data_IF_163386345374
#
_entry.id   IF_163386345374
#
_cell.length_a   1.000
_cell.length_b   1.000
_cell.length_c   1.000
_cell.angle_alpha   90.00
_cell.angle_beta   90.00
_cell.angle_gamma   90.00
#
_symmetry.space_group_name_H-M   'P 1'
#
loop_
_entity.id
_entity.type
_entity.pdbx_description
1 polymer ?
#
# COMPACT_ATOMS: atom_id res chain seq x y z
N UNK A 1 -14.17 13.35 -8.47
CA UNK A 1 -13.75 13.08 -7.22
C UNK A 1 -12.30 12.43 -6.81
N UNK A 2 -12.10 11.52 -7.23
CA UNK A 2 -10.44 10.52 -6.95
C UNK A 2 -9.07 12.21 -6.86
N UNK A 3 -9.49 13.25 -8.06
CA UNK A 3 -8.59 14.55 -7.94
C UNK A 3 -8.77 15.32 -7.07
N UNK A 4 -9.78 15.25 -6.20
CA UNK A 4 -10.52 16.25 -5.43
C UNK A 4 -9.95 16.11 -3.68
N UNK A 5 -10.51 14.91 -3.52
CA UNK A 5 -10.09 14.17 -2.52
C UNK A 5 -8.53 14.41 -1.84
N UNK A 6 -7.84 13.93 -3.62
CA UNK A 6 -6.02 14.17 -3.08
C UNK A 6 -5.69 15.12 -2.97
N UNK A 7 -6.26 16.43 -3.73
CA UNK A 7 -6.05 17.27 -3.23
C UNK A 7 -6.38 18.32 -2.14
N UNK A 8 -7.38 17.59 -1.53
CA UNK A 8 -7.85 18.31 0.05
C UNK A 8 -6.96 17.90 0.97
N UNK A 9 -6.67 16.61 0.59
CA UNK A 9 -5.80 16.06 1.75
C UNK A 9 -4.00 16.24 1.32
N UNK A 10 -3.46 16.12 0.42
CA UNK A 10 -2.69 16.28 -0.52
C UNK A 10 -1.77 17.60 -0.62
N UNK A 11 -2.54 18.46 -0.98
CA UNK A 11 -2.04 19.93 -1.04
C UNK A 11 -2.95 21.00 -0.33
N UNK A 12 -3.96 21.22 -0.03
CA UNK A 12 -4.36 22.29 1.23
C UNK A 12 -3.65 22.52 2.26
N UNK A 13 -2.98 21.38 3.00
CA UNK A 13 -2.41 21.41 4.59
C UNK A 13 -0.73 22.28 3.94
N UNK A 14 -0.29 21.82 2.90
CA UNK A 14 0.62 22.01 2.35
C UNK A 14 1.36 20.65 2.04
N UNK A 15 2.19 20.38 0.74
CA UNK A 15 2.42 18.88 -0.32
C UNK A 15 3.11 18.86 1.27
N UNK A 16 4.30 19.17 1.75
CA UNK A 16 4.99 18.68 2.84
C UNK A 16 4.80 18.39 4.35
N UNK A 17 3.85 19.22 4.58
CA UNK A 17 3.11 18.98 5.86
C UNK A 17 1.99 17.57 5.57
N UNK A 18 1.17 17.60 4.48
CA UNK A 18 1.05 16.49 3.98
C UNK A 18 1.56 14.76 3.75
N UNK A 19 2.94 15.04 3.01
CA UNK A 19 3.89 14.15 3.71
C UNK A 19 3.85 13.21 5.20
N UNK A 20 4.34 14.48 5.91
CA UNK A 20 4.72 14.18 7.39
C UNK A 20 3.48 13.89 8.39
N UNK A 21 2.19 14.36 7.74
CA UNK A 21 1.29 13.61 8.75
C UNK A 21 0.25 12.91 8.19
N UNK A 22 -1.12 13.20 6.75
CA UNK A 22 -2.06 12.87 6.58
C UNK A 22 -1.49 11.39 5.83
N UNK A 23 -0.50 11.52 4.91
CA UNK A 23 0.24 10.71 4.12
C UNK A 23 0.75 9.16 5.27
N UNK A 24 1.33 9.68 5.66
CA UNK A 24 1.96 8.53 7.30
C UNK A 24 0.96 8.14 7.77
N UNK A 25 -0.21 8.79 8.31
CA UNK A 25 -1.01 8.30 8.97
C UNK A 25 -2.11 7.30 8.12
N UNK A 26 -2.49 7.47 6.61
CA UNK A 26 -3.01 6.76 5.51
C UNK A 26 -2.19 5.37 5.79
N UNK A 27 -0.77 5.41 5.61
CA UNK A 27 0.32 3.98 5.55
C UNK A 27 -0.56 2.99 6.84
N UNK A 28 -1.12 3.26 7.94
CA UNK A 28 -1.92 2.50 8.55
C UNK A 28 -3.28 2.03 8.34
N UNK A 29 -3.78 2.95 7.63
CA UNK A 29 -5.35 2.52 7.09
C UNK A 29 -5.45 1.13 6.66
N UNK A 30 -4.31 1.86 5.92
CA UNK A 30 -3.84 0.05 4.51
C UNK A 30 -3.98 -0.86 5.04
N UNK A 31 -3.95 -1.70 5.68
CA UNK A 31 -3.63 -3.09 6.15
C UNK A 31 -5.73 -3.50 6.79
N UNK A 32 -6.11 -2.08 7.44
CA UNK A 32 -7.17 -2.18 7.92
C UNK A 32 -8.26 -2.27 6.75
N UNK A 33 -7.71 -1.57 5.58
CA UNK A 33 -8.52 -1.36 3.86
C UNK A 33 -8.77 -2.77 3.65
N UNK A 34 -7.43 -2.87 3.65
CA UNK A 34 -7.29 -4.96 2.99
C UNK A 34 -8.22 -5.55 3.53
N UNK A 35 -8.69 -5.48 5.09
CA UNK A 35 -9.55 -6.46 5.55
C UNK A 35 -10.70 -6.06 5.70
N UNK A 36 -11.36 -4.72 5.50
CA UNK A 36 -12.46 -4.12 4.93
C UNK A 36 -13.07 -4.95 3.83
N UNK A 37 -11.95 -4.37 2.74
CA UNK A 37 -12.55 -4.63 1.53
C UNK A 37 -13.00 -6.44 0.69
N UNK A 38 -11.50 -6.47 1.40
CA UNK A 38 -11.42 -8.21 0.82
C UNK A 38 -11.89 -9.81 1.86
N UNK A 39 -11.35 -9.26 3.15
CA UNK A 39 -11.53 -10.02 4.01
C UNK A 39 -13.45 -10.51 4.46
N UNK A 40 -13.66 -8.91 4.82
CA UNK A 40 -15.23 -9.10 5.26
C UNK A 40 -16.29 -8.61 4.28
N UNK A 41 -15.49 -7.87 2.66
CA UNK A 41 -16.69 -7.92 1.78
C UNK A 41 -17.72 -7.18 2.16
N UNK A 42 -17.88 -5.95 2.99
CA UNK A 42 -18.85 -5.19 3.58
C UNK A 42 -19.05 -5.15 4.90
N UNK A 43 -19.02 -6.48 5.60
CA UNK A 43 -19.04 -6.50 7.07
C UNK A 43 -18.62 -5.71 7.91
N UNK A 44 -19.13 -5.18 9.36
CA UNK A 44 -19.89 -5.10 9.73
C UNK A 44 -21.45 -4.26 8.61
N UNK A 45 -21.20 -3.40 7.82
CA UNK A 45 -21.97 -2.54 7.22
C UNK A 45 -22.86 -3.12 6.68
N UNK A 46 -22.57 -4.02 6.25
CA UNK A 46 -23.63 -4.41 5.02
C UNK A 46 -25.40 -3.43 4.59
N UNK A 47 -25.41 -4.14 6.05
CA UNK A 47 -27.00 -3.43 6.35
C UNK A 47 -27.57 -1.79 6.05
N UNK A 48 -26.25 -0.82 5.97
CA UNK A 48 -26.47 0.61 6.36
C UNK A 48 -26.65 1.29 5.34
N UNK A 49 -26.97 0.02 3.66
CA UNK A 49 -26.70 1.07 2.69
C UNK A 49 -25.57 1.37 1.86
N UNK A 50 -25.11 1.83 0.99
CA UNK A 50 -24.44 2.22 0.25
C UNK A 50 -23.55 3.30 0.86
N UNK A 51 -24.19 4.31 1.06
CA UNK A 51 -23.86 6.03 1.36
C UNK A 51 -23.67 5.66 3.05
N UNK A 52 -24.50 5.07 3.76
CA UNK A 52 -24.24 4.65 5.29
C UNK A 52 -23.34 3.94 5.69
N UNK A 53 -23.13 2.99 4.84
CA UNK A 53 -21.98 1.75 4.89
C UNK A 53 -20.76 1.92 4.65
N UNK A 54 -20.24 3.13 3.46
CA UNK A 54 -19.07 4.19 3.04
C UNK A 54 -19.01 4.95 4.29
N UNK A 55 -19.62 5.36 4.88
CA UNK A 55 -19.35 6.63 5.89
C UNK A 55 -18.89 5.96 6.81
N UNK A 56 -19.68 4.87 7.45
CA UNK A 56 -19.20 4.35 8.63
C UNK A 56 -17.63 3.53 8.58
N UNK A 57 -17.47 2.94 7.50
CA UNK A 57 -16.25 1.78 7.09
C UNK A 57 -15.02 3.21 6.99
N UNK A 58 -15.48 4.56 6.51
CA UNK A 58 -14.32 5.37 6.43
C UNK A 58 -13.79 5.80 7.94
N UNK A 59 -15.23 6.33 8.78
CA UNK A 59 -14.81 6.41 10.01
C UNK A 59 -13.83 5.79 10.74
N UNK A 60 -13.87 4.26 10.38
CA UNK A 60 -13.54 2.76 11.01
C UNK A 60 -12.12 3.51 10.44
N UNK A 61 -12.02 3.56 9.36
CA UNK A 61 -10.20 3.45 8.66
C UNK A 61 -9.33 5.08 9.32
N UNK A 62 -10.36 5.91 9.68
CA UNK A 62 -9.25 6.88 10.08
C UNK A 62 -9.46 6.96 11.89
N UNK A 63 -10.35 6.21 12.55
CA UNK A 63 -9.76 5.91 13.79
C UNK A 63 -8.77 4.81 13.90
N UNK A 64 -8.87 3.80 13.11
CA UNK A 64 -8.18 2.15 13.17
C UNK A 64 -6.92 3.43 12.80
N UNK A 65 -7.11 3.92 11.90
CA UNK A 65 -5.39 4.78 11.55
C UNK A 65 -4.57 5.59 12.81
N UNK A 66 -5.60 6.41 13.08
CA UNK A 66 -4.74 6.91 14.36
C UNK A 66 -4.39 6.01 15.89
N UNK A 67 -5.25 5.09 16.31
CA UNK A 67 -4.56 3.96 16.74
C UNK A 67 -3.41 2.98 16.47
N UNK A 68 -3.05 2.86 15.66
CA UNK A 68 -1.81 1.98 14.84
C UNK A 68 -1.26 2.93 14.99
N UNK A 69 -1.08 4.15 14.33
CA UNK A 69 0.12 5.11 14.27
C UNK A 69 0.42 5.34 15.91
N UNK A 70 -0.44 5.29 16.61
CA UNK A 70 0.38 5.35 18.26
C UNK A 70 0.73 4.24 18.85
N UNK A 71 0.50 2.93 18.09
CA UNK A 71 0.67 1.22 18.66
C UNK A 71 2.37 1.41 18.19
N UNK A 72 2.48 2.20 17.24
CA UNK A 72 3.65 2.28 16.27
C UNK A 72 4.42 3.19 16.79
N UNK A 73 3.97 4.30 17.35
CA UNK A 73 4.93 5.41 18.31
C UNK A 73 5.82 4.25 19.41
N UNK A 74 4.89 3.12 20.08
CA UNK A 74 4.95 2.32 21.10
C UNK A 74 6.00 1.87 20.67
N UNK A 75 6.06 1.09 19.64
CA UNK A 75 7.05 0.17 18.86
C UNK A 75 8.45 1.11 18.91
N UNK A 76 8.25 1.92 18.20
CA UNK A 76 9.15 2.47 16.82
C UNK A 76 9.67 3.96 17.94
N UNK A 77 9.62 4.46 19.49
CA UNK A 77 10.08 5.53 20.34
C UNK A 77 9.31 5.70 21.24
N UNK A 78 8.77 6.79 21.41
CA UNK A 78 7.75 7.16 22.81
C UNK A 78 6.71 7.85 22.22
N UNK A 79 5.66 7.21 22.69
CA UNK A 79 4.43 7.79 22.66
C UNK A 79 3.99 9.21 22.82
N UNK A 80 3.66 9.76 21.47
CA UNK A 80 3.30 10.84 21.73
C UNK A 80 1.96 11.64 21.00
N UNK A 81 0.28 11.54 21.31
CA UNK A 81 -0.57 12.09 20.35
C UNK A 81 -0.63 13.32 19.68
N UNK A 82 0.31 14.84 20.31
CA UNK A 82 0.70 15.67 19.14
C UNK A 82 2.14 15.18 18.31
N UNK A 83 2.85 13.92 18.38
CA UNK A 83 3.49 13.87 17.58
C UNK A 83 2.90 12.90 16.20
N UNK A 84 1.34 12.78 16.08
CA UNK A 84 1.16 12.11 15.24
C UNK A 84 0.51 13.16 14.40
N UNK A 85 0.75 14.56 14.47
CA UNK A 85 0.51 15.69 13.37
C UNK A 85 1.46 16.24 13.49
N UNK A 86 2.94 15.93 13.93
CA UNK A 86 3.75 16.28 13.90
C UNK A 86 4.92 16.46 13.03
N UNK A 87 5.33 17.79 12.46
CA UNK A 87 6.21 18.53 11.63
C UNK A 87 7.94 18.28 11.53
N UNK A 88 9.14 18.36 10.48
CA UNK A 88 10.07 18.43 10.75
C UNK A 88 10.25 19.78 11.83
N UNK A 89 9.89 20.39 11.68
CA UNK A 89 9.78 21.38 12.75
C UNK A 89 9.81 21.21 14.20
N UNK A 90 8.88 19.97 14.44
CA UNK A 90 8.13 20.03 16.12
C UNK A 90 9.30 18.62 16.05
N UNK A 91 9.38 17.74 15.01
CA UNK A 91 11.05 16.93 15.32
C UNK A 91 11.99 18.03 15.94
N UNK A 92 12.10 18.88 15.45
CA UNK A 92 13.54 19.78 15.88
C UNK A 92 13.74 20.05 17.20
N UNK A 93 12.06 20.20 18.16
CA UNK A 93 12.03 21.05 18.78
C UNK A 93 12.28 19.52 20.42
N UNK A 94 11.95 18.30 19.84
CA UNK A 94 12.12 16.91 20.44
C UNK A 94 10.94 16.13 20.35
N UNK A 95 9.70 16.74 19.48
CA UNK A 95 8.57 16.17 19.45
C UNK A 95 8.79 14.65 18.59
N UNK A 96 7.87 13.29 19.13
CA UNK A 96 8.29 12.49 18.19
C UNK A 96 7.39 12.36 16.65
N UNK A 97 7.84 12.68 15.97
CA UNK A 97 6.52 12.14 14.74
C UNK A 97 6.72 10.75 14.17
N UNK A 98 5.61 11.02 13.64
CA UNK A 98 5.22 9.47 12.98
C UNK A 98 6.29 8.91 11.96
N UNK A 99 6.07 10.10 11.38
CA UNK A 99 7.23 10.47 9.55
C UNK A 99 8.72 10.43 10.47
N UNK A 100 9.55 10.07 9.24
CA UNK A 100 9.41 8.88 8.62
C UNK A 100 9.07 7.31 9.58
N UNK A 101 9.57 7.35 11.45
CA UNK A 101 10.13 6.23 12.20
C UNK A 101 8.69 5.43 11.67
N UNK A 102 7.61 5.65 12.30
CA UNK A 102 6.61 4.68 12.30
C UNK A 102 6.65 4.07 10.92
N UNK A 103 6.60 5.04 9.95
CA UNK A 103 5.71 4.80 8.82
C UNK A 103 6.77 3.32 8.12
N UNK A 104 7.81 3.76 8.21
CA UNK A 104 8.39 2.18 7.62
C UNK A 104 7.84 0.72 8.33
N UNK A 105 7.40 1.16 9.86
CA UNK A 105 6.90 -0.51 10.47
C UNK A 105 5.56 -0.63 9.76
N UNK A 106 4.54 0.44 9.80
CA UNK A 106 3.53 0.63 8.89
C UNK A 106 3.42 0.03 7.99
N UNK A 107 4.17 0.35 6.67
CA UNK A 107 4.68 -0.13 5.66
C UNK A 107 4.77 -1.76 5.68
N UNK A 108 5.87 -2.19 6.40
CA UNK A 108 5.87 -3.76 6.48
C UNK A 108 4.66 -4.51 7.32
N UNK A 109 4.11 -3.87 7.84
CA UNK A 109 2.90 -4.90 7.82
C UNK A 109 2.04 -4.57 7.03
N UNK A 110 1.72 -3.40 6.42
CA UNK A 110 0.53 -3.28 5.13
C UNK A 110 1.22 -4.53 3.98
N UNK A 111 2.63 -4.67 3.64
CA UNK A 111 3.73 -5.62 2.49
C UNK A 111 2.72 -6.74 2.93
N UNK A 112 3.07 -7.40 4.57
CA UNK A 112 2.54 -8.87 4.90
C UNK A 112 1.21 -9.09 4.67
N UNK A 113 0.51 -7.71 5.13
CA UNK A 113 -0.75 -7.75 4.91
C UNK A 113 -1.46 -8.70 3.04
N UNK A 114 -0.90 -7.80 2.59
CA UNK A 114 -0.63 -8.08 1.29
C UNK A 114 -0.61 -9.58 0.81
N UNK A 115 1.03 -9.62 1.14
CA UNK A 115 1.38 -11.23 1.41
C UNK A 115 0.66 -12.02 1.36
N UNK A 116 -0.54 -12.27 2.54
CA UNK A 116 -1.25 -13.01 3.11
C UNK A 116 -2.62 -13.60 1.90
N UNK A 117 -2.73 -11.76 1.73
CA UNK A 117 -4.21 -11.38 0.82
C UNK A 117 -4.05 -11.97 -0.71
N UNK A 118 -2.83 -11.87 -1.15
CA UNK A 118 -3.07 -11.02 -2.62
C UNK A 118 -2.06 -12.53 -3.58
N UNK A 119 -0.81 -12.64 -2.48
CA UNK A 119 0.23 -13.38 -2.86
C UNK A 119 -0.13 -15.11 -2.33
N UNK A 120 -0.84 -14.98 -1.33
CA UNK A 120 -1.15 -16.37 -0.19
C UNK A 120 -2.35 -16.53 -1.06
N UNK A 121 -3.25 -15.64 -1.67
CA UNK A 121 -4.63 -15.72 -2.01
C UNK A 121 -5.34 -16.17 -0.87
N UNK A 122 -5.11 -15.84 0.23
CA UNK A 122 -6.18 -15.75 1.10
C UNK A 122 -6.43 -17.88 1.90
N UNK A 123 -5.22 -18.19 1.30
CA UNK A 123 -5.20 -20.10 1.95
C UNK A 123 -5.10 -20.56 2.90
N UNK A 124 -4.06 -19.90 3.43
CA UNK A 124 -3.66 -20.20 4.41
C UNK A 124 -4.59 -20.35 5.98
N UNK A 125 -5.94 -19.21 5.49
CA UNK A 125 -7.16 -18.82 6.95
C UNK A 125 -8.00 -19.32 6.10
N UNK A 126 -8.02 -20.00 4.79
CA UNK A 126 -9.16 -20.50 4.01
C UNK A 126 -10.39 -21.22 5.01
N UNK A 127 -9.68 -21.96 6.14
CA UNK A 127 -10.75 -22.76 6.63
C UNK A 127 -11.14 -21.97 7.98
N UNK A 128 -10.94 -20.41 7.82
CA UNK A 128 -11.32 -19.92 8.95
C UNK A 128 -12.50 -19.13 8.36
N UNK A 129 -13.61 -18.93 9.04
CA UNK A 129 -14.96 -17.66 8.52
C UNK A 129 -14.18 -16.74 8.56
N UNK A 130 -14.44 -16.10 6.96
CA UNK A 130 -13.85 -14.99 6.64
C UNK A 130 -13.79 -13.70 7.35
N UNK A 131 -14.75 -13.42 8.33
CA UNK A 131 -14.73 -12.35 9.24
C UNK A 131 -13.33 -13.29 10.51
N UNK A 132 -13.35 -14.45 10.98
CA UNK A 132 -12.09 -14.29 12.15
C UNK A 132 -11.10 -14.54 10.98
N UNK A 133 -10.30 -15.45 9.56
CA UNK A 133 -10.19 -14.87 9.08
C UNK A 133 -9.29 -14.06 9.04
N UNK A 134 -9.75 -12.94 8.37
CA UNK A 134 -9.04 -11.22 8.19
C UNK A 134 -9.19 -11.01 9.54
N UNK A 135 -9.19 -11.21 10.65
CA UNK A 135 -8.71 -10.92 12.27
C UNK A 135 -7.36 -11.36 12.40
N UNK A 136 -7.18 -12.53 11.98
CA UNK A 136 -6.14 -13.80 12.22
C UNK A 136 -5.07 -13.00 10.93
N UNK A 137 -5.60 -12.85 9.82
CA UNK A 137 -4.34 -12.17 9.11
C UNK A 137 -4.14 -10.69 9.23
N UNK A 138 -4.95 -10.33 10.06
CA UNK A 138 -4.47 -8.31 10.00
C UNK A 138 -3.22 -8.89 11.50
N UNK A 139 -3.70 -9.69 12.36
CA UNK A 139 -2.91 -10.17 13.53
C UNK A 139 -1.74 -10.40 13.13
N UNK A 140 -1.53 -11.56 12.20
CA UNK A 140 -0.18 -12.15 11.63
C UNK A 140 0.40 -11.30 10.57
N UNK A 141 0.20 -10.07 10.25
CA UNK A 141 0.54 -8.87 9.38
C UNK A 141 1.27 -7.69 10.22
N UNK A 142 0.35 -7.82 11.48
CA UNK A 142 1.50 -7.10 12.74
C UNK A 142 2.47 -7.60 13.40
N UNK A 143 2.22 -8.71 13.67
CA UNK A 143 3.86 -9.92 13.64
C UNK A 143 4.53 -10.40 13.76
N UNK A 144 4.16 -10.08 11.81
CA UNK A 144 5.13 -10.36 10.91
C UNK A 144 5.97 -8.80 10.70
N UNK A 145 5.11 -7.99 10.80
CA UNK A 145 5.62 -6.67 10.66
C UNK A 145 6.39 -6.22 11.77
N UNK A 146 6.49 -6.53 13.10
CA UNK A 146 7.01 -6.00 14.08
C UNK A 146 8.04 -7.17 14.27
N UNK A 147 8.13 -8.33 13.52
CA UNK A 147 9.34 -9.20 14.00
C UNK A 147 10.42 -8.65 12.76
N UNK A 148 10.09 -8.02 11.39
CA UNK A 148 10.89 -7.86 10.69
C UNK A 148 11.05 -6.50 10.58
N UNK A 149 10.25 -5.62 11.08
CA UNK A 149 11.28 -4.02 11.71
C UNK A 149 12.22 -4.31 13.39
N UNK A 150 11.91 -4.96 13.95
CA UNK A 150 12.84 -5.40 14.82
C UNK A 150 13.96 -6.21 14.91
N UNK A 151 13.84 -6.83 13.85
CA UNK A 151 14.97 -7.25 13.68
C UNK A 151 15.90 -7.31 12.17
N UNK A 152 15.42 -6.16 11.54
CA UNK A 152 15.61 -5.74 10.27
C UNK A 152 16.38 -4.30 10.47
N UNK A 153 15.75 -3.75 10.54
CA UNK A 153 15.62 -2.27 10.57
C UNK A 153 16.64 -1.57 11.74
N UNK A 154 17.05 -0.77 10.94
CA UNK A 154 18.21 0.15 11.94
C UNK A 154 18.54 1.53 11.32
N UNK A 155 18.60 2.62 12.48
CA UNK A 155 18.11 3.97 12.58
C UNK A 155 19.56 4.59 13.00
N UNK A 156 20.83 4.07 12.76
CA UNK A 156 22.22 4.41 13.47
C UNK A 156 22.63 5.60 12.46
N UNK A 157 21.89 5.87 10.95
CA UNK A 157 22.12 6.88 10.41
C UNK A 157 21.19 8.24 11.33
N UNK A 158 20.43 8.20 12.31
CA UNK A 158 20.43 9.48 13.05
C UNK A 158 21.18 9.08 14.14
N UNK A 159 21.82 10.58 14.49
CA UNK A 159 22.51 10.47 15.92
C UNK A 159 22.46 10.05 17.09
N UNK A 160 22.90 9.51 18.20
CA UNK A 160 22.46 8.53 18.92
C UNK A 160 22.19 9.62 20.16
N UNK A 161 22.78 11.35 19.74
CA UNK A 161 21.90 11.59 20.76
C UNK A 161 20.84 12.57 20.32
N UNK A 162 20.37 12.82 18.98
CA UNK A 162 19.34 12.86 18.25
C UNK A 162 18.24 12.31 18.94
N UNK A 163 18.03 10.67 18.34
CA UNK A 163 17.42 9.82 18.51
C UNK A 163 17.46 9.81 20.45
N UNK A 164 18.08 10.12 21.32
CA UNK A 164 17.56 9.97 22.61
C UNK A 164 16.84 11.07 23.10
N UNK A 165 17.19 12.50 21.99
CA UNK A 165 16.45 13.33 22.72
C UNK A 165 14.64 13.56 21.67
N UNK A 166 14.41 12.91 20.77
CA UNK A 166 13.15 12.64 20.42
C UNK A 166 12.37 11.12 20.85
N UNK A 167 13.34 10.37 21.79
CA UNK A 167 13.13 8.96 22.65
C UNK A 167 13.09 7.96 21.06
N UNK A 168 13.52 8.28 20.18
CA UNK A 168 13.52 6.96 18.83
C UNK A 168 14.31 5.74 19.41
N UNK A 169 13.44 4.82 19.46
CA UNK A 169 14.35 3.56 19.83
C UNK A 169 15.21 2.95 18.86
N UNK A 170 15.93 2.48 18.40
CA UNK A 170 16.86 1.65 17.32
C UNK A 170 17.10 0.22 17.91
N UNK A 171 16.43 -0.67 16.55
CA UNK A 171 16.20 -1.53 16.61
C UNK A 171 17.70 -2.74 16.80
N UNK A 172 18.65 -1.90 15.91
CA UNK A 172 19.82 -2.27 15.58
C UNK A 172 20.03 -3.47 14.58
N UNK A 173 19.47 -3.65 13.70
CA UNK A 173 18.95 -4.46 12.74
C UNK A 173 20.27 -4.22 11.80
N UNK A 174 20.34 -5.33 10.54
CA UNK A 174 21.44 -4.86 9.33
C UNK A 174 21.03 -4.29 8.07
N UNK A 175 20.04 -3.37 8.08
CA UNK A 175 19.73 -2.42 6.98
C UNK A 175 18.76 -1.42 7.34
N UNK A 176 19.57 -0.19 7.39
CA UNK A 176 19.08 1.02 6.98
C UNK A 176 17.32 1.18 7.06
N UNK A 177 16.73 1.78 8.09
CA UNK A 177 15.19 1.61 8.01
C UNK A 177 14.37 2.66 6.92
N UNK A 178 15.21 3.20 6.17
CA UNK A 178 14.68 4.29 5.06
C UNK A 178 14.85 3.09 3.98
N UNK A 179 15.75 2.42 3.45
CA UNK A 179 16.63 1.62 2.45
C UNK A 179 15.22 0.40 2.44
N UNK A 180 14.99 -0.04 3.91
CA UNK A 180 13.86 -1.31 3.37
C UNK A 180 12.31 -0.56 3.25
N UNK A 181 12.12 0.27 3.21
CA UNK A 181 11.47 1.27 2.19
C UNK A 181 11.07 0.94 0.70
N UNK A 182 12.13 1.13 0.36
CA UNK A 182 12.39 1.17 -1.06
C UNK A 182 12.38 -0.62 -1.22
N UNK A 183 13.00 -1.38 -0.80
CA UNK A 183 12.89 -2.83 -0.74
C UNK A 183 11.49 -3.31 -0.86
N UNK A 184 10.34 -2.94 0.19
CA UNK A 184 8.96 -3.17 0.58
C UNK A 184 7.89 -2.61 -0.28
N UNK A 185 8.63 -1.27 -1.23
CA UNK A 185 7.45 -0.94 -2.04
C UNK A 185 8.23 -1.93 -3.34
N UNK A 186 9.49 -2.48 -3.81
CA UNK A 186 9.37 -3.22 -4.72
C UNK A 186 8.69 -4.59 -4.54
N UNK A 187 8.57 -4.64 -3.65
CA UNK A 187 7.68 -6.22 -3.41
C UNK A 187 6.43 -5.75 -3.28
N UNK A 188 5.41 -4.54 -2.80
CA UNK A 188 4.12 -4.23 -3.53
C UNK A 188 4.12 -3.80 -4.94
N UNK A 189 4.74 -3.62 -5.63
CA UNK A 189 4.75 -3.55 -7.28
C UNK A 189 4.57 -5.23 -7.88
N UNK A 190 5.33 -6.24 -7.17
CA UNK A 190 4.76 -7.37 -7.66
C UNK A 190 3.79 -7.98 -7.22
N UNK A 191 3.20 -7.48 -5.63
CA UNK A 191 2.32 -8.30 -5.28
C UNK A 191 0.63 -7.36 -5.94
N UNK A 192 0.81 -6.31 -6.12
CA UNK A 192 -0.04 -5.93 -7.08
C UNK A 192 0.01 -6.03 -8.33
N UNK A 193 0.59 -6.59 -9.17
CA UNK A 193 1.06 -6.62 -10.62
C UNK A 193 0.72 -8.24 -10.57
N UNK A 194 1.05 -9.19 -10.03
CA UNK A 194 0.52 -10.26 -9.99
C UNK A 194 -0.13 -11.02 -9.65
N UNK A 195 -0.75 -10.27 -8.13
CA UNK A 195 -1.36 -10.49 -7.59
C UNK A 195 -3.26 -10.12 -8.11
N UNK A 196 -3.31 -8.33 -8.20
CA UNK A 196 -4.58 -7.71 -8.76
C UNK A 196 -4.51 -7.57 -10.42
N UNK A 197 -3.81 -7.24 -10.63
CA UNK A 197 -3.26 -6.57 -12.24
C UNK A 197 -3.31 -7.87 -13.32
N UNK A 198 -2.62 -8.91 -12.74
CA UNK A 198 -2.57 -10.19 -13.46
C UNK A 198 -3.74 -11.84 -13.21
N UNK A 199 -3.86 -10.98 -12.20
CA UNK A 199 -5.38 -12.12 -11.47
C UNK A 199 -4.42 -13.27 -10.96
N UNK A 200 -3.42 -13.32 -10.26
CA UNK A 200 -2.76 -14.46 -9.74
C UNK A 200 -1.97 -15.16 -11.03
N UNK A 201 -2.05 -14.60 -12.15
CA UNK A 201 -0.73 -15.17 -12.98
C UNK A 201 0.79 -14.53 -12.70
N UNK A 202 1.16 -15.71 -12.79
CA UNK A 202 1.74 -16.95 -13.87
C UNK A 202 1.21 -18.34 -12.70
N UNK A 203 1.06 -17.98 -11.88
CA UNK A 203 1.29 -19.05 -10.48
C UNK A 203 -0.29 -19.42 -10.30
N UNK A 204 -1.57 -19.06 -11.46
CA UNK A 204 -2.46 -19.61 -11.17
C UNK A 204 -2.66 -20.64 -11.79
N UNK A 205 -1.77 -21.10 -12.58
CA UNK A 205 -1.84 -22.78 -13.22
C UNK A 205 -0.93 -23.69 -12.55
N UNK A 206 -0.71 -23.22 -11.29
CA UNK A 206 0.26 -24.40 -10.58
C UNK A 206 -0.92 -24.98 -10.07
N UNK A 207 -1.10 -26.48 -10.29
CA UNK A 207 -1.88 -26.78 -9.95
C UNK A 207 -1.78 -27.65 -8.24
N UNK A 208 -0.66 -27.77 -7.78
CA UNK A 208 -0.53 -27.88 -6.51
C UNK A 208 -0.57 -26.83 -5.43
N UNK A 209 -1.24 -26.59 -5.24
CA UNK A 209 -1.65 -25.58 -3.55
C UNK A 209 -0.12 -24.97 -2.83
N UNK A 210 0.90 -26.22 -2.37
CA UNK A 210 1.65 -25.40 -1.42
C UNK A 210 3.07 -25.32 -2.56
N UNK A 211 2.99 -25.73 -3.74
CA UNK A 211 3.99 -25.55 -4.93
C UNK A 211 3.65 -23.77 -5.47
N UNK A 212 2.41 -23.54 -5.29
CA UNK A 212 2.17 -22.49 -5.93
C UNK A 212 2.30 -21.17 -5.16
N UNK A 213 2.39 -21.69 -3.59
CA UNK A 213 2.00 -20.91 -2.92
C UNK A 213 3.79 -20.53 -2.61
N UNK A 214 4.70 -21.63 -2.39
CA UNK A 214 6.22 -21.38 -2.20
C UNK A 214 6.33 -20.61 -4.00
N UNK A 215 6.08 -20.76 -4.89
CA UNK A 215 6.81 -20.39 -6.02
C UNK A 215 6.25 -18.44 -6.23
N UNK A 216 5.09 -18.64 -5.87
CA UNK A 216 4.43 -17.15 -5.74
C UNK A 216 4.97 -16.27 -4.64
N UNK A 217 5.43 -16.77 -3.46
CA UNK A 217 6.06 -16.09 -2.20
C UNK A 217 7.74 -15.70 -2.94
N UNK A 218 8.40 -16.95 -3.32
CA UNK A 218 9.81 -16.67 -3.76
C UNK A 218 9.90 -15.62 -4.77
N UNK A 219 9.15 -15.68 -5.98
CA UNK A 219 8.95 -14.96 -7.13
C UNK A 219 8.62 -13.37 -6.79
N UNK A 220 7.64 -13.07 -5.97
CA UNK A 220 7.27 -12.11 -5.45
C UNK A 220 8.14 -11.08 -4.32
N UNK A 221 8.81 -11.79 -3.62
CA UNK A 221 9.94 -11.25 -2.55
C UNK A 221 11.12 -11.27 -2.99
N UNK A 222 11.28 -12.19 -3.65
CA UNK A 222 12.84 -12.45 -4.65
C UNK A 222 12.89 -10.96 -5.95
N UNK A 223 12.17 -11.43 -6.71
CA UNK A 223 11.67 -10.54 -7.75
C UNK A 223 11.57 -8.78 -6.86
N UNK A 224 10.88 -8.87 -6.01
CA UNK A 224 11.19 -7.12 -4.97
C UNK A 224 11.96 -6.89 -5.50
N UNK A 225 13.18 -7.68 -4.19
CA UNK A 225 14.26 -7.88 -3.81
C UNK A 225 15.55 -7.24 -5.37
N UNK A 226 15.38 -7.97 -6.27
CA UNK A 226 16.38 -8.42 -7.37
C UNK A 226 15.99 -6.71 -8.24
N UNK A 227 14.36 -6.70 -8.10
CA UNK A 227 14.03 -5.04 -8.85
C UNK A 227 14.75 -4.00 -7.90
N UNK A 228 15.00 -4.24 -6.38
CA UNK A 228 15.34 -2.69 -5.76
C UNK A 228 17.02 -2.91 -5.69
N UNK A 229 17.48 -3.92 -5.89
CA UNK A 229 19.05 -4.10 -6.10
C UNK A 229 19.25 -4.04 -7.81
N UNK A 230 18.63 -4.15 -8.53
CA UNK A 230 18.57 -3.30 -9.84
C UNK A 230 18.40 -2.02 -10.41
N UNK A 231 17.76 -1.69 -9.42
CA UNK A 231 17.49 0.13 -9.40
C UNK A 231 18.58 0.62 -9.01
N UNK A 232 18.94 0.23 -7.35
CA UNK A 232 19.98 1.00 -6.61
C UNK A 232 21.57 0.79 -7.15
N UNK A 233 21.68 -0.64 -7.50
CA UNK A 233 23.35 -0.97 -7.74
C UNK A 233 23.29 -0.72 -9.57
N UNK A 234 22.04 -1.32 -10.19
CA UNK A 234 22.75 -1.33 -11.65
C UNK A 234 22.09 0.03 -12.14
N UNK A 235 21.47 0.52 -11.56
CA UNK A 235 20.97 2.15 -12.40
C UNK A 235 21.32 3.50 -11.34
N UNK A 236 21.83 2.96 -9.97
CA UNK A 236 22.51 4.24 -8.66
C UNK A 236 21.16 5.20 -8.41
N UNK A 237 19.41 4.50 -8.45
CA UNK A 237 18.55 5.04 -8.62
C UNK A 237 18.81 5.18 -6.88
N UNK A 238 18.33 6.49 -6.13
CA UNK A 238 18.14 7.41 -4.98
C UNK A 238 17.10 6.32 -4.32
N UNK A 239 16.94 6.16 -2.76
CA UNK A 239 15.48 5.45 -2.60
C UNK A 239 14.52 5.95 -2.53
N UNK A 240 14.23 7.45 -2.44
CA UNK A 240 13.10 8.44 -2.99
C UNK A 240 12.57 8.43 -3.97
N UNK A 241 13.37 8.25 -5.36
CA UNK A 241 13.19 8.31 -6.59
C UNK A 241 12.63 6.65 -6.81
N UNK A 242 13.14 5.63 -6.32
CA UNK A 242 12.79 3.86 -6.10
C UNK A 242 11.31 3.67 -6.14
N UNK A 243 11.13 4.97 -4.71
CA UNK A 243 9.95 4.63 -3.80
C UNK A 243 8.52 5.46 -4.55
N UNK A 244 9.14 6.35 -5.34
CA UNK A 244 8.25 7.35 -6.19
C UNK A 244 7.33 6.50 -7.68
N UNK A 245 8.29 6.33 -7.97
CA UNK A 245 8.16 4.66 -9.43
C UNK A 245 7.23 3.72 -8.70
N UNK A 246 7.68 3.68 -7.81
CA UNK A 246 6.80 2.11 -7.10
C UNK A 246 4.93 2.38 -6.36
N UNK A 247 5.12 3.47 -5.96
CA UNK A 247 4.32 4.28 -5.76
C UNK A 247 3.17 4.38 -6.96
N UNK A 248 3.84 4.81 -7.73
CA UNK A 248 3.58 5.59 -9.34
C UNK A 248 3.03 3.85 -9.89
N UNK A 249 3.45 2.76 -9.82
CA UNK A 249 3.39 1.50 -10.30
C UNK A 249 2.29 0.96 -9.50
N UNK A 250 2.07 1.22 -8.36
CA UNK A 250 0.81 0.57 -7.56
C UNK A 250 -0.55 1.22 -8.04
N UNK A 251 -0.61 2.65 -8.13
CA UNK A 251 -1.48 3.58 -8.06
C UNK A 251 -1.79 3.37 -9.71
N UNK A 252 -1.23 3.14 -10.44
CA UNK A 252 -1.42 2.52 -11.56
C UNK A 252 -2.14 1.61 -12.14
N UNK A 253 -1.72 0.70 -11.43
CA UNK A 253 -1.83 -0.76 -11.19
C UNK A 253 -3.83 -0.85 -10.38
N UNK A 254 -3.70 -0.39 -9.44
CA UNK A 254 -5.39 0.29 -8.89
C UNK A 254 -5.74 0.68 -9.84
N UNK A 255 -5.86 1.86 -10.46
CA UNK A 255 -6.36 2.85 -11.39
C UNK A 255 -6.81 1.85 -12.36
N UNK A 256 -6.34 1.14 -12.89
CA UNK A 256 -6.64 0.70 -13.97
C UNK A 256 -7.34 -0.59 -13.43
N UNK A 257 -6.87 -1.65 -12.75
CA UNK A 257 -7.45 -2.85 -12.16
C UNK A 257 -8.87 -2.63 -11.27
N UNK A 258 -9.07 -1.40 -11.17
CA UNK A 258 -9.95 -0.94 -10.00
C UNK A 258 -11.42 -0.28 -10.64
N UNK A 259 -10.67 1.24 -11.33
CA UNK A 259 -11.25 2.18 -11.86
C UNK A 259 -12.11 1.96 -13.18
N UNK A 260 -10.96 1.86 -14.10
CA UNK A 260 -11.02 1.67 -15.35
C UNK A 260 -11.51 -0.13 -15.77
N UNK A 261 -11.46 -1.12 -14.72
CA UNK A 261 -11.40 -2.40 -14.57
C UNK A 261 -10.92 -3.24 -15.80
N UNK A 262 -10.12 -2.84 -16.18
CA UNK A 262 -8.89 -3.75 -16.88
C UNK A 262 -9.57 -3.45 -18.52
N UNK A 263 -10.20 -2.08 -18.82
CA UNK A 263 -10.57 -1.53 -19.96
C UNK A 263 -9.55 -1.00 -20.77
N UNK A 264 -9.00 -1.17 -22.25
CA UNK A 264 -9.68 -2.02 -23.15
C UNK A 264 -9.45 -3.43 -23.13
N UNK A 265 -8.73 -4.21 -22.29
CA UNK A 265 -8.08 -5.46 -22.18
C UNK A 265 -8.71 -6.45 -21.96
N UNK A 266 -9.99 -6.53 -22.28
CA UNK A 266 -10.94 -7.82 -22.10
C UNK A 266 -11.27 -8.58 -23.32
N UNK A 267 -10.59 -8.60 -24.71
CA UNK A 267 -10.55 -9.30 -25.63
C UNK A 267 -10.53 -11.22 -25.42
N UNK A 268 -10.80 -11.64 -26.33
CA UNK A 268 -10.88 -13.21 -26.45
C UNK A 268 -8.96 -13.56 -26.53
N UNK A 269 -8.19 -13.26 -26.35
CA UNK A 269 -6.69 -13.45 -26.23
C UNK A 269 -5.99 -12.65 -24.95
N UNK A 270 -6.05 -13.56 -24.28
CA UNK A 270 -5.80 -13.24 -22.70
C UNK A 270 -4.05 -13.11 -22.44
N UNK A 271 -2.81 -13.25 -23.68
CA UNK A 271 -1.57 -12.91 -23.40
C UNK A 271 -1.79 -11.74 -24.25
N UNK A 272 -2.66 -11.24 -24.88
CA UNK A 272 -2.65 -9.69 -25.69
C UNK A 272 -3.00 -8.95 -24.61
N UNK A 273 -4.36 -9.33 -24.04
CA UNK A 273 -4.55 -8.35 -22.88
C UNK A 273 -4.00 -8.55 -21.70
N UNK A 274 -2.98 -9.39 -21.00
CA UNK A 274 -2.07 -9.26 -20.26
C UNK A 274 -0.72 -8.22 -20.55
N UNK A 275 -0.05 -8.25 -22.16
CA UNK A 275 0.49 -7.51 -22.68
C UNK A 275 0.04 -5.98 -22.52
N UNK A 276 -1.14 -5.89 -22.67
CA UNK A 276 -1.98 -4.58 -23.16
C UNK A 276 -2.35 -4.13 -22.06
N UNK A 277 -2.47 -4.50 -20.52
CA UNK A 277 -2.48 -4.09 -19.14
C UNK A 277 -1.18 -3.45 -18.34
N UNK A 278 0.00 -4.52 -18.84
CA UNK A 278 1.65 -3.97 -18.20
C UNK A 278 1.52 -2.91 -18.90
N UNK A 279 1.69 -2.49 -20.44
CA UNK A 279 2.43 -1.43 -21.35
C UNK A 279 1.49 0.00 -20.83
N UNK A 280 0.29 -0.60 -21.01
CA UNK A 280 -0.80 0.98 -20.42
C UNK A 280 -0.70 1.17 -18.97
N UNK A 281 -0.14 0.30 -17.80
CA UNK A 281 0.38 0.40 -16.56
C UNK A 281 1.36 1.30 -16.18
N UNK A 282 2.53 0.67 -16.99
CA UNK A 282 3.75 1.55 -17.30
C UNK A 282 3.70 2.87 -17.83
N UNK A 283 2.58 2.98 -19.07
CA UNK A 283 2.25 4.50 -19.12
C UNK A 283 2.06 5.21 -18.76
N UNK A 284 0.59 4.52 -17.65
CA UNK A 284 0.11 5.38 -16.64
C UNK A 284 0.61 5.57 -15.51
N UNK A 285 1.89 4.70 -14.93
CA UNK A 285 3.06 5.15 -14.20
C UNK A 285 3.64 6.56 -14.64
N UNK A 286 3.92 6.39 -15.50
CA UNK A 286 5.27 7.49 -16.17
C UNK A 286 4.39 9.24 -16.59
N UNK A 287 3.10 8.81 -16.77
CA UNK A 287 2.04 9.94 -16.57
C UNK A 287 1.94 10.77 -15.25
N UNK A 288 1.90 9.61 -14.37
CA UNK A 288 1.39 9.96 -12.42
C UNK A 288 2.71 10.20 -12.16
N UNK A 289 3.62 9.90 -12.30
CA UNK A 289 5.09 10.14 -11.99
C UNK A 289 5.35 11.49 -12.39
N UNK A 290 5.20 11.69 -13.74
CA UNK A 290 5.45 13.25 -14.03
C UNK A 290 4.68 14.76 -13.54
N UNK A 291 3.40 13.91 -13.89
CA UNK A 291 2.28 14.33 -13.29
C UNK A 291 2.31 15.32 -11.65
N UNK A 292 2.69 14.42 -11.13
CA UNK A 292 2.33 14.96 -9.32
C UNK A 292 4.09 15.41 -9.49
N UNK A 293 5.17 15.08 -9.78
CA UNK A 293 6.22 16.15 -9.49
C UNK A 293 6.00 17.45 -9.97
N UNK A 294 5.60 17.35 -11.23
CA UNK A 294 4.91 18.81 -11.86
C UNK A 294 4.31 19.59 -10.82
N UNK A 295 3.53 19.05 -10.30
CA UNK A 295 2.62 19.67 -9.62
C UNK A 295 3.55 20.00 -8.05
N UNK A 296 4.31 18.44 -7.32
CA UNK A 296 4.75 19.09 -6.40
C UNK A 296 5.93 19.94 -6.06
N UNK A 297 6.38 20.50 -7.17
CA UNK A 297 7.59 21.47 -7.84
C UNK A 297 6.49 23.15 -8.11
N UNK A 298 5.61 22.86 -8.14
CA UNK A 298 4.46 24.54 -8.02
C UNK A 298 4.29 24.34 -7.40
N UNK A 299 4.05 23.78 -5.98
CA UNK A 299 3.38 23.94 -5.21
C UNK A 299 4.50 24.09 -3.84
N UNK A 300 5.48 23.70 -3.80
CA UNK A 300 6.20 23.65 -2.71
C UNK A 300 7.91 23.45 -2.92
N UNK A 301 8.58 24.60 -2.17
CA UNK A 301 9.85 23.60 -2.02
C UNK A 301 10.33 23.15 -0.93
N UNK A 302 11.43 21.92 -1.63
CA UNK A 302 11.45 21.02 -0.90
C UNK A 302 12.71 21.09 -0.21
N UNK A 303 12.67 21.38 1.16
CA UNK A 303 14.38 22.03 1.83
C UNK A 303 14.42 20.42 2.82
N UNK A 304 12.98 19.81 3.45
CA UNK A 304 13.56 19.03 4.20
C UNK A 304 13.64 17.49 3.66
N UNK A 305 12.59 17.37 3.03
CA UNK A 305 12.44 15.66 2.30
C UNK A 305 12.19 15.79 1.04
N UNK A 306 12.97 14.98 0.10
CA UNK A 306 12.95 15.03 -0.81
C UNK A 306 11.27 14.69 -1.43
N UNK A 307 11.20 15.35 -2.81
CA UNK A 307 9.52 15.30 -3.63
C UNK A 307 9.33 14.47 -3.82
N UNK A 308 10.42 13.45 -4.39
CA UNK A 308 9.77 12.27 -4.65
C UNK A 308 9.17 11.37 -3.29
N UNK A 309 9.33 11.61 -2.12
CA UNK A 309 8.64 10.82 -1.10
C UNK A 309 7.07 11.63 -0.75
N UNK A 310 7.06 12.45 -1.35
CA UNK A 310 5.44 12.91 -1.42
C UNK A 310 4.73 12.59 -2.64
N UNK A 311 5.64 12.02 -4.03
CA UNK A 311 5.04 11.57 -5.27
C UNK A 311 4.78 9.94 -4.76
N UNK A 312 5.99 9.35 -3.96
CA UNK A 312 5.34 8.20 -3.75
C UNK A 312 4.31 7.91 -2.99
N UNK A 313 4.02 8.80 -1.64
CA UNK A 313 3.09 8.49 -0.74
C UNK A 313 1.90 9.28 -1.34
N UNK A 314 1.88 10.29 -2.10
CA UNK A 314 0.12 10.82 -3.05
C UNK A 314 0.25 9.42 -3.71
N UNK A 315 0.93 9.03 -4.60
CA UNK A 315 0.14 8.20 -5.69
C UNK A 315 -0.29 6.62 -5.06
N UNK A 316 0.79 6.29 -3.65
CA UNK A 316 0.34 5.04 -2.93
C UNK A 316 -0.61 4.95 -2.25
N UNK A 317 -0.63 6.13 -1.27
CA UNK A 317 -1.45 6.00 0.05
C UNK A 317 -2.28 7.46 0.16
N UNK A 318 -2.13 8.10 -1.32
CA UNK A 318 -3.73 9.28 -1.66
C UNK A 318 -4.06 8.57 -2.23
N UNK A 319 -3.77 8.72 -3.65
CA UNK A 319 -4.56 7.93 -5.27
C UNK A 319 -4.77 6.47 -4.94
N UNK A 320 -4.02 5.37 -4.23
CA UNK A 320 -4.19 3.88 -4.15
C UNK A 320 -5.27 3.92 -3.56
N UNK A 321 -5.27 4.12 -1.88
CA UNK A 321 -6.45 4.48 -0.94
C UNK A 321 -7.52 4.77 -1.45
N UNK A 322 -7.61 5.64 -1.99
CA UNK A 322 -8.85 6.68 -2.61
C UNK A 322 -9.59 5.58 -3.36
N UNK A 323 -8.51 5.03 -4.49
CA UNK A 323 -9.52 4.13 -5.85
C UNK A 323 -9.73 2.83 -4.71
N UNK A 324 -8.98 2.57 -3.70
CA UNK A 324 -9.88 0.68 -3.48
C UNK A 324 -10.97 1.51 -2.48
N UNK A 325 -10.93 2.83 -1.83
CA UNK A 325 -11.92 2.90 -0.82
C UNK A 325 -13.19 3.59 -1.75
N UNK A 326 -12.93 4.00 -3.19
CA UNK A 326 -13.92 4.22 -3.70
C UNK A 326 -14.95 2.98 -3.83
N UNK A 327 -13.94 2.23 -4.83
CA UNK A 327 -14.33 0.91 -5.73
C UNK A 327 -14.72 0.26 -4.30
N UNK A 328 -14.17 -0.43 -3.16
CA UNK A 328 -15.11 -1.61 -2.63
C UNK A 328 -15.68 -0.90 -1.35
N UNK A 329 -15.07 -0.08 -0.37
CA UNK A 329 -15.94 0.74 0.54
C UNK A 329 -17.31 1.29 0.15
N UNK A 330 -17.62 2.01 -0.94
CA UNK A 330 -18.40 2.85 -1.25
C UNK A 330 -19.12 2.24 -2.68
N UNK A 331 -18.39 1.27 -3.25
CA UNK A 331 -19.47 0.58 -4.00
C UNK A 331 -19.29 1.43 -5.36
N UNK A 332 -18.28 1.90 -5.75
CA UNK A 332 -18.62 3.39 -6.49
C UNK A 332 -19.32 4.00 -6.80
N UNK A 333 -20.08 4.53 -5.27
CA UNK A 333 -21.18 5.62 -5.21
C UNK A 333 -20.04 6.83 -5.47
N UNK A 334 -20.69 8.00 -6.06
CA UNK A 334 -22.64 7.83 -6.96
C UNK A 334 -22.76 7.06 -8.18
N UNK A 335 -21.85 6.63 -8.73
CA UNK A 335 -21.92 6.03 -9.77
C UNK A 335 -22.34 4.48 -9.80
N UNK A 336 -22.59 3.60 -10.54
CA UNK A 336 -23.33 2.04 -10.55
C UNK A 336 -22.29 1.08 -10.23
N UNK A 337 -22.69 -0.11 -9.17
CA UNK A 337 -21.78 -1.13 -8.65
C UNK A 337 -21.18 -1.09 -10.13
N UNK A 338 -19.70 -1.72 -9.92
CA UNK A 338 -19.07 -2.67 -10.62
C UNK A 338 -19.48 -3.39 -11.55
N UNK A 339 -19.11 -3.52 -12.87
CA UNK A 339 -19.48 -4.07 -13.82
C UNK A 339 -19.42 -6.20 -13.51
N UNK A 340 -20.32 -6.67 -13.94
CA UNK A 340 -20.25 -8.09 -13.38
C UNK A 340 -18.84 -8.83 -14.27
N UNK A 341 -18.01 -9.58 -13.27
CA UNK A 341 -16.91 -10.23 -14.60
C UNK A 341 -17.52 -10.62 -16.02
N UNK A 342 -17.10 -10.58 -17.23
CA UNK A 342 -17.74 -11.18 -18.04
C UNK A 342 -18.10 -13.39 -17.74
N UNK A 343 -18.78 -13.69 -17.87
CA UNK A 343 -19.33 -15.33 -17.66
C UNK A 343 -18.31 -15.42 -18.57
N UNK A 344 -17.58 -16.73 -17.36
CA UNK A 344 -17.04 -17.62 -17.91
C UNK A 344 -17.80 -18.42 -18.35
N UNK A 345 -17.51 -19.03 -19.79
CA UNK A 345 -18.66 -20.00 -20.47
C UNK A 345 -18.27 -21.27 -19.79
N UNK A 346 -19.48 -21.41 -19.23
CA UNK A 346 -19.82 -22.81 -18.55
C UNK A 346 -19.68 -23.88 -19.76
N UNK A 347 -18.23 -24.68 -19.46
CA UNK A 347 -18.78 -25.76 -20.58
C UNK A 347 -19.70 -26.35 -20.53
N UNK A 348 -20.74 -26.57 -21.37
CA UNK A 348 -21.86 -26.77 -21.27
C UNK A 348 -21.69 -28.47 -21.06
N UNK A 349 -21.92 -28.62 -20.05
CA UNK A 349 -22.49 -30.11 -19.53
C UNK A 349 -23.45 -30.73 -20.22
N UNK A 350 -22.98 -31.27 -21.24
CA UNK A 350 -23.47 -32.00 -22.00
C UNK A 350 -24.25 -33.20 -21.62
N UNK A 351 -25.51 -33.13 -21.30
CA UNK A 351 -25.96 -33.92 -20.65
C UNK A 351 -26.40 -35.33 -21.62
N UNK A 352 -25.46 -36.02 -21.74
CA UNK A 352 -25.58 -37.02 -22.48
C UNK A 352 -25.35 -39.03 -21.24
#
# INVERSE_FOLDING_TARGET
MVGAVWALVGLVPGAQTSLQTAIALVVFALPVLVLLAVWWQGWPFARLGRLGGGLVATAVLVGAALVLALVSQAVTGKVDGGGLFATAPDLAKGTFAIFPFGFVLGGTVFVAMLQLTFVCGLEPLRRLPGRTGGLVAFALSWGIGLLVYLTVANWDFVPAPARAAIGLRNPGGPVNALDLVGWLLCVVIWQVVLGILLNGWPFSRIPSLVTRLLVANVVTVGGGWLTYWLFQAGFGWDIPTIAAVGGCVSAAVLLQAMLFETWPFRGPNPTANRIGLLVSAAVLTVVLYYALRAVGNAVQVWNEYPMNLWVAGGALDLIATFVIVHYAIWGRWPFGPPSPPPAVDSPEVSQA
#
